data_IF_865865076578
#
_entry.id   IF_865865076578
#
_cell.length_a   1.000
_cell.length_b   1.000
_cell.length_c   1.000
_cell.angle_alpha   90.00
_cell.angle_beta   90.00
_cell.angle_gamma   90.00
#
_symmetry.space_group_name_H-M   'P 1'
#
loop_
_entity.id
_entity.type
_entity.pdbx_description
1 polymer ?
#
# COMPACT_ATOMS: atom_id res chain seq x y z
N UNK A 1 12.45 -27.21 56.45
CA UNK A 1 14.09 -25.94 55.71
C UNK A 1 14.25 -26.11 54.29
N UNK A 2 14.01 -25.47 53.67
CA UNK A 2 13.80 -25.26 51.87
C UNK A 2 14.86 -25.82 51.22
N UNK A 3 15.29 -26.65 50.40
CA UNK A 3 15.56 -25.61 48.89
C UNK A 3 14.75 -25.82 47.71
N UNK A 4 13.78 -24.87 47.45
CA UNK A 4 13.78 -24.50 45.70
C UNK A 4 14.16 -25.08 44.48
N UNK A 5 13.58 -26.29 44.16
CA UNK A 5 14.21 -26.80 43.26
C UNK A 5 13.97 -26.89 41.83
N UNK A 6 14.03 -24.97 41.07
CA UNK A 6 13.85 -25.24 39.47
C UNK A 6 12.48 -25.24 38.96
N UNK A 7 11.51 -23.64 39.17
CA UNK A 7 11.15 -23.62 37.70
C UNK A 7 11.70 -24.23 36.28
N UNK A 8 12.01 -25.16 35.53
CA UNK A 8 12.03 -25.32 34.51
C UNK A 8 10.91 -25.19 33.30
N UNK A 9 11.12 -23.30 33.31
CA UNK A 9 10.26 -22.86 32.20
C UNK A 9 10.99 -22.87 30.77
N UNK A 10 11.27 -24.05 30.25
CA UNK A 10 11.99 -23.61 28.74
C UNK A 10 10.59 -23.18 27.63
N UNK A 11 10.02 -22.53 27.92
CA UNK A 11 9.09 -21.82 26.93
C UNK A 11 10.08 -21.88 25.26
N UNK A 12 9.97 -22.68 23.78
CA UNK A 12 10.30 -21.93 23.23
C UNK A 12 9.80 -20.85 22.61
N UNK A 13 10.29 -20.51 22.35
CA UNK A 13 10.47 -19.24 21.41
C UNK A 13 10.53 -19.43 20.06
N UNK A 14 9.36 -20.57 19.22
CA UNK A 14 8.99 -20.53 17.95
C UNK A 14 9.04 -18.86 17.38
N UNK A 15 10.66 -18.48 17.02
CA UNK A 15 10.43 -17.60 16.11
C UNK A 15 9.95 -17.83 14.58
N UNK A 16 8.81 -17.47 14.29
CA UNK A 16 8.48 -17.54 13.35
C UNK A 16 9.00 -16.62 12.48
N UNK A 17 9.18 -16.67 11.25
CA UNK A 17 9.82 -15.90 10.62
C UNK A 17 8.40 -14.71 10.07
N UNK A 18 8.74 -13.29 10.48
CA UNK A 18 7.84 -12.14 10.12
C UNK A 18 7.95 -11.80 8.88
N UNK A 19 7.59 -12.04 7.64
CA UNK A 19 7.54 -11.99 6.52
C UNK A 19 7.17 -10.49 6.61
N UNK A 20 8.22 -9.41 6.20
CA UNK A 20 7.88 -8.01 5.95
C UNK A 20 7.03 -7.67 4.93
N UNK A 21 5.79 -7.61 4.50
CA UNK A 21 5.22 -7.57 2.57
C UNK A 21 5.23 -6.21 2.38
N UNK A 22 6.08 -5.61 1.41
CA UNK A 22 6.10 -4.76 0.98
C UNK A 22 5.11 -3.56 0.75
N UNK A 23 4.76 -2.72 1.15
CA UNK A 23 4.07 -1.99 0.64
C UNK A 23 2.92 -2.13 -0.87
N UNK A 24 1.35 -2.43 -0.62
CA UNK A 24 1.30 -2.14 -1.73
C UNK A 24 1.48 -1.43 -2.94
N UNK A 25 1.53 -1.20 -3.94
CA UNK A 25 2.21 -0.72 -4.73
C UNK A 25 0.87 0.12 -5.70
N UNK A 26 0.58 1.15 -5.46
CA UNK A 26 0.08 2.13 -6.77
C UNK A 26 0.24 2.49 -7.90
N UNK A 27 -0.14 2.58 -9.08
CA UNK A 27 0.04 3.49 -10.28
C UNK A 27 -1.08 4.22 -10.10
N UNK A 28 -0.79 5.64 -10.32
CA UNK A 28 -2.01 6.99 -10.70
C UNK A 28 -1.74 7.14 -11.91
N UNK A 29 -2.59 7.32 -12.90
CA UNK A 29 -2.61 8.38 -13.87
C UNK A 29 -3.29 9.20 -14.24
N UNK A 30 -2.61 10.33 -14.33
CA UNK A 30 -3.77 12.02 -13.82
C UNK A 30 -3.39 12.28 -14.43
N UNK A 31 -4.19 13.89 -14.69
CA UNK A 31 -3.43 15.06 -15.79
C UNK A 31 -2.73 15.69 -15.23
N UNK A 32 -1.42 16.73 -15.22
CA UNK A 32 -0.37 16.65 -14.55
C UNK A 32 -1.32 18.12 -13.47
N UNK A 33 -1.82 18.88 -14.00
CA UNK A 33 -2.35 20.57 -13.67
C UNK A 33 -4.07 19.74 -12.76
N UNK A 34 -3.76 18.54 -12.23
CA UNK A 34 -5.61 18.30 -11.51
C UNK A 34 -5.42 17.74 -9.88
N UNK A 35 -5.17 19.03 -9.45
CA UNK A 35 -4.62 18.82 -7.70
C UNK A 35 -5.72 18.02 -6.82
N UNK A 36 -7.00 17.88 -7.35
CA UNK A 36 -7.13 16.94 -6.44
C UNK A 36 -6.77 15.26 -6.59
N UNK A 37 -6.41 14.88 -7.65
CA UNK A 37 -5.55 13.87 -7.82
C UNK A 37 -4.42 13.87 -7.17
N UNK A 38 -3.83 15.27 -7.28
CA UNK A 38 -2.33 15.49 -6.78
C UNK A 38 -2.87 15.20 -4.71
N UNK A 39 -3.88 15.48 -4.46
CA UNK A 39 -4.11 15.42 -3.20
C UNK A 39 -4.56 13.92 -2.57
N UNK A 40 -5.31 13.01 -3.22
CA UNK A 40 -5.22 11.75 -3.11
C UNK A 40 -3.91 10.75 -3.12
N UNK A 41 -3.30 11.30 -4.20
CA UNK A 41 -1.79 10.75 -4.39
C UNK A 41 -1.72 10.78 -2.70
N UNK A 42 -0.90 12.31 -2.17
CA UNK A 42 -0.58 12.64 -0.83
C UNK A 42 -1.16 11.39 0.28
N UNK A 43 -2.29 11.61 0.18
CA UNK A 43 -3.47 10.79 0.90
C UNK A 43 -2.57 8.90 1.32
N UNK A 44 -2.62 8.73 -0.34
CA UNK A 44 -2.47 7.26 -0.27
C UNK A 44 -1.28 7.00 0.12
N UNK A 45 0.23 8.26 0.29
CA UNK A 45 1.31 7.97 0.62
C UNK A 45 1.42 7.89 1.84
N UNK A 46 0.51 8.87 2.42
CA UNK A 46 0.38 9.41 4.31
C UNK A 46 -0.50 8.07 4.80
N UNK A 47 -0.91 6.88 4.03
CA UNK A 47 -1.14 5.49 4.57
C UNK A 47 -0.54 4.58 4.04
N UNK A 48 0.66 4.89 3.77
CA UNK A 48 1.83 3.77 3.52
C UNK A 48 1.28 3.21 2.46
N UNK A 49 0.66 3.55 1.45
CA UNK A 49 1.17 2.77 -0.23
C UNK A 49 2.08 3.58 -0.66
N UNK A 50 2.80 2.66 -1.68
CA UNK A 50 4.18 3.05 -2.42
C UNK A 50 3.08 3.73 -3.60
N UNK A 51 3.05 5.03 -4.03
CA UNK A 51 2.24 6.00 -5.35
C UNK A 51 3.56 6.22 -6.20
N UNK A 52 3.23 5.82 -7.19
CA UNK A 52 4.00 5.86 -8.35
C UNK A 52 3.24 6.62 -9.78
N UNK A 53 2.99 8.05 -9.97
CA UNK A 53 2.13 8.77 -10.42
C UNK A 53 3.07 9.24 -11.68
N UNK A 54 2.06 9.05 -12.67
CA UNK A 54 2.36 9.19 -14.15
C UNK A 54 0.96 10.37 -14.46
N UNK A 55 2.39 11.60 -15.28
CA UNK A 55 1.18 12.64 -15.47
C UNK A 55 0.54 12.70 -16.89
N UNK A 56 -0.50 12.43 -17.62
CA UNK A 56 -0.66 11.64 -18.33
C UNK A 56 -1.80 13.10 -19.34
N UNK A 57 -1.46 13.17 -20.63
CA UNK A 57 -2.46 14.28 -21.23
C UNK A 57 -4.41 13.91 -21.42
N UNK A 58 -4.51 12.52 -21.90
CA UNK A 58 -5.85 11.80 -21.87
C UNK A 58 -5.66 10.67 -20.90
N UNK A 59 -6.15 11.35 -19.70
CA UNK A 59 -6.57 10.09 -18.71
C UNK A 59 -7.96 9.31 -19.43
N UNK A 60 -8.42 9.45 -19.93
CA UNK A 60 -9.53 8.67 -20.76
C UNK A 60 -9.44 7.28 -21.57
N UNK A 61 -8.47 8.04 -22.17
CA UNK A 61 -7.58 7.30 -22.93
C UNK A 61 -7.37 5.99 -22.57
N UNK A 62 -6.40 6.36 -21.21
CA UNK A 62 -5.43 5.54 -20.31
C UNK A 62 -6.15 4.96 -19.60
N UNK A 63 -7.49 5.02 -18.74
CA UNK A 63 -8.29 4.00 -18.53
C UNK A 63 -9.49 3.63 -19.46
N UNK A 64 -9.45 3.60 -20.66
CA UNK A 64 -10.07 2.82 -21.26
C UNK A 64 -8.86 1.40 -22.19
N UNK A 65 -7.86 1.98 -21.84
CA UNK A 65 -6.50 0.83 -22.21
C UNK A 65 -6.61 -0.23 -21.01
N UNK A 66 -6.80 0.60 -19.80
CA UNK A 66 -7.21 -0.80 -18.62
C UNK A 66 -8.78 -1.47 -19.15
N UNK A 67 -9.41 -1.29 -19.50
CA UNK A 67 -10.30 -2.09 -19.89
C UNK A 67 -11.53 -1.08 -18.98
N UNK A 68 -11.43 0.03 -18.30
CA UNK A 68 -12.22 0.82 -17.24
C UNK A 68 -13.38 0.87 -18.47
N UNK A 69 -14.67 0.26 -17.98
CA UNK A 69 -16.19 1.04 -18.80
C UNK A 69 -16.27 2.31 -18.42
N UNK A 70 -16.63 3.51 -19.40
CA UNK A 70 -16.24 4.92 -19.55
C UNK A 70 -17.18 5.87 -18.40
N UNK A 71 -18.37 4.95 -18.02
CA UNK A 71 -19.33 5.64 -17.21
C UNK A 71 -18.49 5.04 -15.72
N UNK A 72 -17.74 4.34 -15.25
CA UNK A 72 -17.24 4.67 -14.09
C UNK A 72 -15.82 5.28 -13.98
N UNK A 73 -15.29 5.99 -14.97
CA UNK A 73 -14.64 6.97 -15.28
C UNK A 73 -14.15 8.23 -14.30
N UNK A 74 -13.29 8.20 -13.51
CA UNK A 74 -13.04 9.80 -12.94
C UNK A 74 -11.79 10.90 -13.25
N UNK A 75 -11.47 11.95 -12.57
CA UNK A 75 -10.29 12.48 -13.19
C UNK A 75 -9.11 11.86 -12.99
#
# INVERSE_FOLDING_TARGET
>A
MKPVRILSALALLSVGSVYAESAPRIEVYKNASCSCCGGWVDHLRQNGFEVSSHDVDDVSANRKKLGMPERLGSC
#
